data_IF_698716845772
#
_entry.id   IF_698716845772
#
_cell.length_a   1.000
_cell.length_b   1.000
_cell.length_c   1.000
_cell.angle_alpha   90.00
_cell.angle_beta   90.00
_cell.angle_gamma   90.00
#
_symmetry.space_group_name_H-M   'P 1'
#
loop_
_entity.id
_entity.type
_entity.pdbx_description
1 polymer ?
#
# COMPACT_ATOMS: atom_id res chain seq x y z
N UNK A 1 1.92 -11.20 15.74
CA UNK A 1 1.44 -10.06 16.77
C UNK A 1 0.13 -9.84 16.45
N UNK A 2 -1.17 -9.70 17.09
CA UNK A 2 -2.14 -9.10 16.51
C UNK A 2 -2.41 -7.85 16.45
N UNK A 3 -2.45 -7.67 15.20
CA UNK A 3 -2.76 -5.53 15.03
C UNK A 3 -3.80 -5.28 16.00
N UNK A 4 -3.96 -4.42 16.59
CA UNK A 4 -5.36 -3.51 16.05
C UNK A 4 -5.46 -2.95 15.26
N UNK A 5 -7.00 -3.11 14.57
CA UNK A 5 -7.13 -2.33 13.63
C UNK A 5 -6.64 -2.27 11.83
N UNK A 6 -6.02 -3.37 11.34
CA UNK A 6 -5.32 -3.47 10.53
C UNK A 6 -6.05 -2.58 9.39
N UNK A 7 -4.76 -2.34 8.24
CA UNK A 7 -5.78 -2.13 7.02
C UNK A 7 -4.64 -1.71 6.04
N UNK A 8 -3.96 -2.96 5.79
CA UNK A 8 -3.26 -3.01 4.61
C UNK A 8 -2.99 -2.64 2.81
N UNK A 9 -4.27 -3.33 2.84
CA UNK A 9 -4.97 -3.34 1.63
C UNK A 9 -5.09 -1.89 0.98
N UNK A 10 -5.89 -1.41 1.72
CA UNK A 10 -6.82 0.01 2.01
C UNK A 10 -5.39 0.95 1.38
N UNK A 11 -4.55 0.64 2.77
CA UNK A 11 -3.51 1.65 2.88
C UNK A 11 -2.42 1.34 1.68
N UNK A 12 -2.41 -0.22 1.14
CA UNK A 12 -1.03 -0.39 0.08
C UNK A 12 -1.75 0.15 -1.24
N UNK A 13 -3.13 0.79 -1.29
CA UNK A 13 -3.96 1.46 -2.41
C UNK A 13 -3.55 2.91 -2.27
N UNK A 14 -3.56 3.24 -1.08
CA UNK A 14 -3.71 4.97 -0.52
C UNK A 14 -2.36 4.87 -1.36
N UNK A 15 -1.39 4.15 -0.77
CA UNK A 15 0.22 4.29 -0.68
C UNK A 15 0.36 4.38 -2.16
N UNK A 16 -0.17 3.74 -2.89
CA UNK A 16 0.17 3.73 -4.79
C UNK A 16 -0.74 4.72 -5.81
N UNK A 17 -1.84 5.57 -4.46
CA UNK A 17 -2.51 6.08 -5.40
C UNK A 17 -1.94 8.14 -4.83
N UNK A 18 -1.17 8.25 -4.18
CA UNK A 18 -0.32 9.13 -3.36
C UNK A 18 1.12 8.89 -4.21
N UNK A 19 1.72 8.38 -4.48
CA UNK A 19 3.00 8.04 -4.95
C UNK A 19 3.00 8.13 -6.39
N UNK A 20 1.69 7.64 -7.27
CA UNK A 20 1.52 8.09 -8.45
C UNK A 20 0.84 9.55 -8.54
N UNK A 21 0.08 10.05 -7.50
CA UNK A 21 -0.32 11.16 -7.89
C UNK A 21 0.62 12.49 -7.41
N UNK A 22 1.84 11.76 -6.46
CA UNK A 22 3.52 13.06 -6.81
C UNK A 22 3.97 12.84 -8.06
N UNK A 23 4.07 12.19 -8.93
CA UNK A 23 5.01 12.17 -10.12
C UNK A 23 4.09 13.00 -10.86
N UNK A 24 2.91 12.96 -11.46
CA UNK A 24 1.85 13.80 -11.71
C UNK A 24 1.89 15.15 -11.26
N UNK A 25 1.92 15.46 -10.20
CA UNK A 25 2.17 17.02 -9.16
C UNK A 25 3.62 17.55 -9.42
N UNK A 26 4.93 16.71 -9.98
CA UNK A 26 6.05 17.09 -9.83
C UNK A 26 6.11 18.32 -10.23
N UNK A 27 6.20 18.93 -11.32
CA UNK A 27 6.05 20.04 -12.42
C UNK A 27 5.37 21.12 -12.04
N UNK A 28 3.91 20.84 -11.79
CA UNK A 28 3.24 21.80 -11.69
C UNK A 28 2.84 22.40 -10.09
N UNK A 29 3.30 21.59 -9.00
CA UNK A 29 2.71 21.58 -7.48
C UNK A 29 4.07 21.05 -7.48
N UNK A 30 5.34 21.24 -6.95
CA UNK A 30 6.62 20.31 -5.95
C UNK A 30 6.27 20.34 -4.45
N UNK A 31 5.82 21.47 -4.01
CA UNK A 31 5.58 21.29 -3.22
C UNK A 31 4.32 20.57 -2.41
N UNK A 32 3.38 20.41 -2.97
CA UNK A 32 2.38 19.57 -3.11
C UNK A 32 2.83 18.05 -3.27
N UNK A 33 3.53 17.63 -4.55
CA UNK A 33 4.06 16.67 -4.78
C UNK A 33 5.01 15.76 -3.61
N UNK A 34 6.08 16.71 -3.03
CA UNK A 34 6.60 16.40 -2.13
C UNK A 34 5.92 15.90 -0.59
N UNK A 35 4.57 16.88 -0.59
CA UNK A 35 3.75 16.33 0.82
C UNK A 35 3.01 14.73 0.41
N UNK A 36 2.30 14.68 -0.91
CA UNK A 36 1.82 13.56 -1.36
C UNK A 36 3.13 12.18 -1.11
N UNK A 37 4.05 12.37 -1.17
CA UNK A 37 5.36 11.56 -1.64
C UNK A 37 5.70 11.18 0.24
N UNK A 38 5.47 12.29 1.15
CA UNK A 38 6.15 11.90 2.35
C UNK A 38 4.45 10.98 2.86
N UNK A 39 3.22 11.53 2.84
CA UNK A 39 1.98 10.80 2.60
C UNK A 39 2.27 9.34 2.39
N UNK A 40 2.54 9.17 1.44
CA UNK A 40 2.53 7.51 0.43
C UNK A 40 4.08 6.63 1.57
N UNK A 41 5.08 7.12 1.98
CA UNK A 41 5.62 6.75 2.72
C UNK A 41 5.59 6.23 4.29
N UNK A 42 4.73 7.00 5.01
CA UNK A 42 4.20 6.78 6.01
C UNK A 42 2.77 5.90 6.17
N UNK A 43 1.94 6.25 4.88
CA UNK A 43 0.87 5.00 4.88
C UNK A 43 1.72 3.66 4.41
N UNK A 44 2.47 3.58 3.58
CA UNK A 44 3.17 2.10 3.30
C UNK A 44 3.71 1.58 4.65
N UNK A 45 4.33 2.17 5.48
CA UNK A 45 5.07 2.01 6.70
C UNK A 45 3.81 1.49 7.69
N UNK A 46 2.69 2.28 7.83
CA UNK A 46 1.55 1.82 8.53
C UNK A 46 1.39 0.15 8.12
N UNK A 47 1.05 0.45 6.30
CA UNK A 47 0.32 -0.99 6.13
C UNK A 47 1.15 -2.22 6.03
N UNK A 48 2.48 -2.23 6.10
CA UNK A 48 3.03 -3.16 6.24
C UNK A 48 3.73 -3.87 7.45
N UNK A 49 3.49 -2.87 8.50
CA UNK A 49 3.44 -2.75 9.78
C UNK A 49 2.53 -3.83 10.39
N UNK A 50 1.20 -3.02 9.86
CA UNK A 50 0.10 -3.78 10.94
C UNK A 50 -0.88 -4.72 9.99
N UNK A 51 -0.12 -5.38 9.49
CA UNK A 51 -1.02 -6.19 8.45
C UNK A 51 -2.01 -7.06 8.79
N UNK A 52 -2.98 -7.13 7.79
CA UNK A 52 -4.49 -7.66 8.03
C UNK A 52 -5.23 -6.70 6.98
N UNK A 53 -6.58 -7.20 6.24
CA UNK A 53 -7.83 -6.82 5.82
C UNK A 53 -8.42 -5.60 7.03
N UNK A 54 -8.70 -4.24 6.39
CA UNK A 54 -9.71 -4.05 7.15
C UNK A 54 -10.90 -3.95 7.19
N UNK A 55 -11.55 -5.22 6.70
CA UNK A 55 -13.06 -5.54 6.50
C UNK A 55 -13.06 -6.82 7.80
N UNK A 56 -11.72 -6.76 8.15
CA UNK A 56 -11.80 -7.79 9.66
C UNK A 56 -11.71 -6.99 10.60
N UNK A 57 -11.88 -5.46 10.33
CA UNK A 57 -12.26 -4.69 11.81
C UNK A 57 -13.68 -5.17 12.20
N UNK A 58 -13.57 -5.54 13.66
CA UNK A 58 -14.79 -5.68 14.31
C UNK A 58 -16.06 -4.62 14.17
N UNK A 59 -15.83 -2.85 14.16
CA UNK A 59 -15.85 -1.84 14.39
C UNK A 59 -16.44 -1.33 12.73
N UNK A 60 -16.29 -2.00 12.27
CA UNK A 60 -16.35 -1.47 10.44
C UNK A 60 -17.05 -2.88 9.94
N UNK A 61 -16.89 -3.69 10.09
CA UNK A 61 -17.18 -4.86 9.51
C UNK A 61 -18.73 -4.94 8.64
N UNK A 62 -19.47 -4.76 9.69
CA UNK A 62 -20.43 -4.84 9.25
C UNK A 62 -21.11 -3.68 8.13
N UNK A 63 -20.62 -2.68 8.10
CA UNK A 63 -21.13 -1.26 7.32
C UNK A 63 -20.33 -1.39 5.57
N UNK A 64 -19.10 -2.35 5.29
CA UNK A 64 -18.58 -2.08 4.44
C UNK A 64 -18.46 -3.21 3.96
N UNK A 65 -18.83 -4.68 3.83
CA UNK A 65 -19.75 -5.43 3.86
C UNK A 65 -21.51 -5.94 4.02
N UNK A 66 -21.43 -6.54 2.50
CA UNK A 66 -20.62 -7.25 1.31
C UNK A 66 -19.85 -6.22 0.30
N UNK A 67 -20.34 -4.94 0.48
CA UNK A 67 -19.98 -4.24 -0.97
C UNK A 67 -17.93 -4.13 -1.26
N UNK A 68 -17.31 -3.87 -0.22
CA UNK A 68 -15.73 -3.92 -0.50
C UNK A 68 -15.15 -4.58 0.63
N UNK A 69 -15.52 -6.03 0.95
CA UNK A 69 -14.99 -6.91 1.96
C UNK A 69 -13.38 -7.20 0.92
N UNK A 70 -12.26 -7.30 1.84
CA UNK A 70 -11.63 -7.69 1.27
C UNK A 70 -11.23 -9.40 0.86
N UNK A 71 -11.16 -10.22 0.10
CA UNK A 71 -11.62 -11.46 -0.68
C UNK A 71 -10.44 -11.86 -0.81
N UNK A 72 -9.25 -10.92 -1.52
CA UNK A 72 -8.14 -11.92 -1.70
C UNK A 72 -6.39 -11.61 -1.11
N UNK A 73 -6.73 -11.05 -0.06
CA UNK A 73 -5.56 -10.31 1.15
C UNK A 73 -5.75 -8.84 0.47
N UNK A 74 -4.07 -8.59 1.09
CA UNK A 74 -3.52 -7.37 1.02
C UNK A 74 -2.00 -7.63 0.68
N UNK A 75 -1.72 -8.60 0.06
CA UNK A 75 -0.22 -9.17 -0.50
C UNK A 75 -0.34 -8.11 -1.41
N UNK A 76 -1.33 -8.25 -2.58
CA UNK A 76 -0.75 -7.34 -3.90
C UNK A 76 -1.24 -6.02 -3.59
N UNK A 77 -1.95 -5.59 -3.26
CA UNK A 77 -1.64 -4.14 -2.44
C UNK A 77 -0.02 -3.76 -1.88
N UNK A 78 0.35 -4.76 -0.77
CA UNK A 78 1.79 -4.29 -0.46
C UNK A 78 2.76 -4.33 -1.51
N UNK A 79 2.81 -5.10 -2.67
CA UNK A 79 3.70 -5.07 -3.51
C UNK A 79 3.29 -3.91 -4.58
N UNK A 80 2.13 -3.53 -4.65
CA UNK A 80 1.59 -2.36 -5.99
C UNK A 80 2.07 -1.27 -4.96
N UNK A 81 2.20 -1.17 -4.01
CA UNK A 81 2.09 0.24 -3.30
C UNK A 81 3.94 0.33 -3.33
N UNK A 82 4.92 -0.52 -2.86
CA UNK A 82 6.17 -0.64 -3.01
C UNK A 82 6.61 -0.22 -4.60
N UNK A 83 5.97 -0.85 -5.35
CA UNK A 83 6.13 -0.82 -7.11
C UNK A 83 5.74 0.81 -6.82
N UNK A 84 4.82 1.59 -6.90
CA UNK A 84 4.64 3.37 -7.38
C UNK A 84 5.73 3.90 -5.94
N UNK A 85 6.11 3.36 -4.56
CA UNK A 85 7.21 4.24 -4.04
C UNK A 85 8.54 4.11 -4.83
N UNK A 86 8.92 2.85 -5.40
CA UNK A 86 10.40 3.35 -6.59
C UNK A 86 10.12 4.00 -7.48
N UNK A 87 8.32 3.77 -8.03
CA UNK A 87 9.02 4.47 -9.34
C UNK A 87 8.82 6.08 -8.75
N UNK A 88 8.31 6.61 -7.92
CA UNK A 88 7.96 8.22 -7.61
C UNK A 88 9.39 8.12 -6.90
N UNK A 89 10.47 7.61 -6.14
CA UNK A 89 11.30 7.87 -5.26
C UNK A 89 13.29 7.73 -5.75
N UNK A 90 12.68 6.36 -7.01
CA UNK A 90 13.96 6.01 -7.55
C UNK A 90 14.61 5.20 -6.13
N UNK A 91 14.00 4.81 -5.02
CA UNK A 91 14.36 3.81 -3.88
C UNK A 91 14.81 2.30 -3.71
N UNK A 92 15.54 2.26 -3.93
CA UNK A 92 15.65 0.38 -4.57
C UNK A 92 15.65 -0.29 -3.42
N UNK A 93 15.18 0.16 -1.68
CA UNK A 93 14.72 -0.78 -0.51
C UNK A 93 13.60 -1.28 -1.15
N UNK A 94 12.37 -0.15 -1.90
CA UNK A 94 11.15 -0.74 -2.38
C UNK A 94 11.12 -1.73 -3.32
N UNK A 95 12.41 -2.15 -4.41
CA UNK A 95 12.54 -3.00 -5.23
C UNK A 95 13.01 -4.52 -3.91
N UNK A 96 13.74 -4.32 -3.47
CA UNK A 96 14.43 -5.49 -2.73
C UNK A 96 12.90 -6.31 -1.64
N UNK A 97 12.11 -4.58 -1.07
CA UNK A 97 10.89 -5.66 -0.92
C UNK A 97 10.27 -6.11 -2.00
N UNK A 98 9.92 -6.24 -3.11
CA UNK A 98 9.04 -6.62 -3.96
C UNK A 98 10.02 -8.15 -3.85
N UNK A 99 11.27 -8.05 -4.38
CA UNK A 99 11.75 -9.65 -4.33
C UNK A 99 11.38 -10.23 -3.61
N UNK A 100 11.79 -9.54 -2.35
CA UNK A 100 12.10 -10.69 -0.82
C UNK A 100 9.98 -10.94 -0.47
N UNK A 101 9.42 -9.74 -0.60
CA UNK A 101 7.95 -10.75 -0.44
C UNK A 101 6.93 -11.01 -1.67
N UNK A 102 7.54 -11.33 -2.92
CA UNK A 102 6.32 -11.72 -4.03
C UNK A 102 6.32 -13.27 -3.82
N UNK A 103 7.54 -14.22 -3.36
CA UNK A 103 6.74 -15.40 -3.17
C UNK A 103 6.18 -16.09 -1.99
N UNK A 104 6.31 -15.05 -0.68
CA UNK A 104 5.70 -14.97 0.36
C UNK A 104 4.55 -14.58 -0.03
N UNK A 105 3.89 -13.82 -0.76
CA UNK A 105 2.38 -13.22 -0.99
C UNK A 105 2.00 -13.80 -1.91
N UNK A 106 2.52 -15.10 -2.73
CA UNK A 106 1.96 -15.29 -3.90
C UNK A 106 1.82 -15.27 -5.26
N UNK A 107 3.04 -13.64 -5.39
CA UNK A 107 2.72 -13.31 -6.97
C UNK A 107 4.00 -13.95 -7.82
N UNK A 108 4.54 -15.14 -7.27
CA UNK A 108 5.36 -16.29 -8.09
C UNK A 108 5.08 -16.50 -9.66
N UNK A 109 3.53 -16.47 -9.60
CA UNK A 109 2.87 -16.59 -10.85
C UNK A 109 2.74 -15.66 -11.57
N UNK A 110 3.23 -15.23 -12.77
CA UNK A 110 3.15 -13.86 -13.68
C UNK A 110 4.76 -13.10 -14.17
N UNK A 111 5.66 -13.77 -13.86
CA UNK A 111 6.61 -12.69 -14.81
C UNK A 111 6.61 -13.73 -16.52
#
# INVERSE_FOLDING_TARGET
>A
VNSPNPASEVAGEITAALSAASISFRSSDPGYSQTLLQNAVKTFQFADMYRGAYSSNDDIKNDVCPFYCDFNGFQDELLWGAAWLRKATGDETYLNYIESNREPFGASENV
#
